data_IF_070124833945
#
_entry.id   IF_070124833945
#
_cell.length_a   1.000
_cell.length_b   1.000
_cell.length_c   1.000
_cell.angle_alpha   90.00
_cell.angle_beta   90.00
_cell.angle_gamma   90.00
#
_symmetry.space_group_name_H-M   'P 1'
#
loop_
_entity.id
_entity.type
_entity.pdbx_description
1 polymer ?
#
# COMPACT_ATOMS: atom_id res chain seq x y z
N UNK A 1 11.56 -14.16 6.11
CA UNK A 1 10.02 -14.38 5.79
C UNK A 1 9.63 -15.63 5.14
N UNK A 2 9.13 -16.72 5.83
CA UNK A 2 8.06 -17.53 4.60
C UNK A 2 7.28 -17.24 3.81
N UNK A 3 7.20 -17.55 2.19
CA UNK A 3 6.76 -17.29 1.42
C UNK A 3 5.35 -17.23 1.23
N UNK A 4 4.78 -17.82 2.47
CA UNK A 4 3.10 -17.85 2.73
C UNK A 4 3.12 -16.58 3.70
N UNK A 5 3.83 -16.20 4.01
CA UNK A 5 3.35 -15.05 4.89
C UNK A 5 4.10 -13.32 4.06
N UNK A 6 4.92 -13.71 3.04
CA UNK A 6 4.88 -12.29 1.96
C UNK A 6 3.17 -12.60 1.19
N UNK A 7 3.25 -13.53 1.03
CA UNK A 7 1.19 -13.29 0.05
C UNK A 7 0.44 -13.16 1.27
N UNK A 8 0.55 -13.30 2.31
CA UNK A 8 -0.69 -12.78 3.61
C UNK A 8 -0.20 -11.30 3.40
N UNK A 9 1.06 -10.66 3.91
CA UNK A 9 1.49 -9.35 3.74
C UNK A 9 1.07 -8.42 2.10
N UNK A 10 1.14 -8.71 1.35
CA UNK A 10 1.19 -8.33 -0.14
C UNK A 10 -0.56 -8.37 -0.24
N UNK A 11 -1.52 -9.18 0.28
CA UNK A 11 -2.77 -9.17 0.41
C UNK A 11 -3.55 -8.17 1.65
N UNK A 12 -2.85 -8.40 2.48
CA UNK A 12 -2.98 -6.79 3.72
C UNK A 12 -2.58 -5.52 2.92
N UNK A 13 -1.58 -5.06 2.37
CA UNK A 13 -1.21 -4.26 2.36
C UNK A 13 -2.03 -3.52 0.61
N UNK A 14 -1.97 -4.75 -0.09
CA UNK A 14 -3.00 -4.39 -1.05
C UNK A 14 -4.58 -4.02 -1.28
N UNK A 15 -5.02 -4.21 0.16
CA UNK A 15 -6.20 -4.38 0.42
C UNK A 15 -6.37 -2.76 1.25
N UNK A 16 -5.51 -2.32 1.79
CA UNK A 16 -5.68 -0.99 2.28
C UNK A 16 -5.21 -0.13 1.33
N UNK A 17 -4.42 -0.35 0.47
CA UNK A 17 -4.07 0.67 -0.72
C UNK A 17 -4.30 0.96 -1.12
N UNK A 18 -5.65 0.09 -2.39
CA UNK A 18 -6.10 0.23 -3.44
C UNK A 18 -7.39 -0.84 -3.31
N UNK A 19 -7.55 -1.31 -2.45
CA UNK A 19 -8.54 -2.68 -2.48
C UNK A 19 -9.77 -2.02 -1.56
N UNK A 20 -9.62 -1.05 -1.68
CA UNK A 20 -11.04 -0.22 -0.37
C UNK A 20 -11.23 -1.56 0.74
N UNK A 21 -10.17 -1.30 1.65
CA UNK A 21 -10.27 -2.17 2.94
C UNK A 21 -10.89 -3.67 2.30
N UNK A 22 -10.52 -4.13 1.48
CA UNK A 22 -11.03 -5.55 1.13
C UNK A 22 -9.79 -6.38 1.20
N UNK A 23 -9.51 -7.29 1.74
CA UNK A 23 -8.12 -7.96 2.09
C UNK A 23 -7.98 -8.85 0.46
N UNK A 24 -7.13 -9.05 0.26
CA UNK A 24 -6.59 -9.39 -1.38
C UNK A 24 -6.87 -8.68 -2.48
N UNK A 25 -7.77 -7.81 -2.11
CA UNK A 25 -8.43 -6.99 -3.29
C UNK A 25 -7.37 -6.06 -3.79
N UNK A 26 -6.50 -5.50 -4.52
CA UNK A 26 -6.08 -4.48 -5.33
C UNK A 26 -6.53 -4.29 -6.89
N UNK A 27 -6.27 -2.40 -7.10
CA UNK A 27 -6.28 -1.88 -8.21
C UNK A 27 -5.03 -1.63 -9.05
N UNK A 28 -4.59 -3.03 -9.72
CA UNK A 28 -3.51 -2.92 -10.80
C UNK A 28 -3.40 -1.28 -11.48
N UNK A 29 -4.51 -0.66 -11.94
CA UNK A 29 -4.69 0.35 -12.16
C UNK A 29 -4.34 1.62 -11.96
N UNK A 30 -4.36 1.62 -10.69
CA UNK A 30 -4.38 2.33 -9.74
C UNK A 30 -3.09 3.79 -9.97
N UNK A 31 -3.65 4.68 -10.23
CA UNK A 31 -2.53 5.67 -10.87
C UNK A 31 -3.34 7.31 -10.26
N UNK A 32 -2.27 7.69 -9.16
CA UNK A 32 -2.04 9.12 -9.28
C UNK A 32 -1.16 10.44 -9.32
N UNK A 33 -1.41 11.51 -10.09
CA UNK A 33 -0.84 12.19 -10.64
C UNK A 33 -0.12 13.34 -9.28
N UNK A 34 0.66 14.20 -9.77
CA UNK A 34 1.22 14.82 -8.72
C UNK A 34 0.21 15.92 -7.63
N UNK A 35 0.17 15.83 -6.85
CA UNK A 35 -1.16 16.80 -6.13
C UNK A 35 -0.43 18.36 -5.94
N UNK A 36 -1.61 18.88 -6.42
CA UNK A 36 -1.72 20.38 -6.29
C UNK A 36 -0.95 21.14 -5.17
N UNK A 37 -0.80 20.09 -4.13
CA UNK A 37 -0.72 21.03 -2.93
C UNK A 37 0.34 19.76 -1.85
N UNK A 38 1.27 19.14 -3.20
CA UNK A 38 2.40 18.58 -2.36
C UNK A 38 3.45 18.88 -2.80
N UNK A 39 3.97 20.16 -2.33
CA UNK A 39 5.84 20.25 -2.84
C UNK A 39 6.56 19.63 -2.71
N UNK A 40 6.61 18.39 -2.48
CA UNK A 40 7.34 16.81 -2.08
C UNK A 40 7.16 15.96 -3.04
N UNK A 41 5.69 16.11 -3.89
CA UNK A 41 5.49 15.43 -4.97
C UNK A 41 6.09 16.11 -6.28
N UNK A 42 6.90 15.05 -6.94
CA UNK A 42 7.44 15.71 -8.33
C UNK A 42 7.22 15.27 -9.33
N UNK A 43 6.58 13.60 -9.67
CA UNK A 43 5.65 13.03 -10.41
C UNK A 43 4.83 12.64 -10.08
N UNK A 44 4.31 11.26 -11.20
CA UNK A 44 3.21 10.46 -10.47
C UNK A 44 3.48 9.11 -10.11
N UNK A 45 2.45 8.42 -9.41
CA UNK A 45 2.25 6.95 -8.72
C UNK A 45 1.55 6.17 -9.19
N UNK A 46 2.50 4.50 -9.73
CA UNK A 46 1.66 3.84 -10.21
C UNK A 46 1.35 2.69 -9.62
N UNK A 47 0.12 2.22 -9.98
CA UNK A 47 -0.39 1.09 -9.52
C UNK A 47 -0.73 0.63 -7.91
N UNK A 48 -1.28 -1.07 -7.85
CA UNK A 48 -1.70 -0.57 -6.49
C UNK A 48 -0.77 -0.67 -5.27
N UNK A 49 0.55 -0.53 -5.37
CA UNK A 49 1.38 -0.32 -4.25
C UNK A 49 2.11 0.75 -4.31
N UNK A 50 1.24 1.77 -4.93
CA UNK A 50 1.52 3.36 -4.91
C UNK A 50 3.36 3.55 -5.41
N UNK A 51 3.74 3.17 -6.36
CA UNK A 51 4.91 2.94 -7.05
C UNK A 51 5.00 4.65 -7.18
N UNK A 52 6.45 5.50 -6.09
CA UNK A 52 6.17 6.81 -6.95
C UNK A 52 7.61 7.10 -7.74
N UNK A 53 7.50 7.76 -8.49
CA UNK A 53 8.30 8.67 -9.36
C UNK A 53 9.33 7.64 -9.84
N UNK A 54 10.22 7.55 -9.93
CA UNK A 54 11.47 6.63 -9.83
C UNK A 54 11.28 4.76 -9.65
N UNK A 55 10.56 4.60 -8.82
CA UNK A 55 10.32 3.31 -8.58
C UNK A 55 8.80 3.04 -10.07
N UNK A 56 7.75 3.78 -10.07
CA UNK A 56 6.78 3.89 -11.03
C UNK A 56 7.54 3.75 -12.34
N UNK A 57 8.77 4.30 -12.14
CA UNK A 57 9.98 4.28 -13.88
C UNK A 57 10.63 2.57 -13.66
N UNK A 58 10.95 2.08 -12.70
CA UNK A 58 11.38 0.80 -12.56
C UNK A 58 10.07 0.03 -12.77
N UNK A 59 9.11 -0.37 -12.63
CA UNK A 59 8.26 -0.95 -12.68
C UNK A 59 8.01 -0.98 -13.99
N UNK A 60 8.08 0.24 -14.69
CA UNK A 60 7.33 0.28 -16.19
C UNK A 60 8.44 -0.91 -17.12
N UNK A 61 10.63 -0.58 -16.40
CA UNK A 61 11.51 -0.68 -17.11
C UNK A 61 11.15 -2.39 -16.89
N UNK A 62 10.87 -2.63 -15.95
CA UNK A 62 10.14 -4.67 -15.58
C UNK A 62 9.72 -5.01 -16.51
N UNK A 63 8.10 -4.45 -16.57
CA UNK A 63 7.35 -4.56 -18.10
C UNK A 63 7.60 -4.69 -18.74
N UNK A 64 8.53 -3.88 -19.49
CA UNK A 64 9.43 -3.68 -20.83
C UNK A 64 10.23 -4.99 -21.19
N UNK A 65 10.93 -5.54 -20.25
CA UNK A 65 11.78 -6.88 -20.00
C UNK A 65 11.07 -7.59 -19.98
N UNK A 66 10.09 -7.71 -18.99
CA UNK A 66 9.06 -9.00 -18.90
C UNK A 66 8.29 -9.61 -20.49
N UNK A 67 7.60 -8.59 -20.85
CA UNK A 67 7.10 -8.50 -22.18
C UNK A 67 6.62 -7.68 -23.14
N UNK A 68 8.20 -6.92 -24.00
CA UNK A 68 8.11 -6.34 -24.91
C UNK A 68 7.15 -5.72 -25.70
N UNK A 69 7.15 -7.22 -25.88
CA UNK A 69 5.51 -6.81 -27.38
C UNK A 69 3.94 -6.29 -26.22
N UNK A 70 3.95 -6.61 -25.64
CA UNK A 70 2.19 -6.10 -24.87
C UNK A 70 2.90 -5.10 -24.23
N UNK A 71 4.20 -4.59 -23.84
CA UNK A 71 4.25 -3.36 -23.34
C UNK A 71 4.04 -2.19 -24.88
N UNK A 72 4.52 -2.74 -25.89
CA UNK A 72 4.63 -1.52 -26.82
C UNK A 72 3.34 -1.09 -28.08
N UNK A 73 2.41 -2.73 -27.70
CA UNK A 73 1.35 -2.61 -28.07
C UNK A 73 0.49 -1.94 -27.01
N UNK A 74 0.43 -1.75 -25.55
CA UNK A 74 -0.02 -0.61 -25.01
C UNK A 74 0.47 0.65 -25.02
N UNK A 75 1.92 0.83 -25.24
CA UNK A 75 2.29 2.17 -25.30
C UNK A 75 1.91 3.11 -26.23
N UNK A 76 0.58 3.92 -26.19
CA UNK A 76 0.17 4.63 -27.57
C UNK A 76 0.74 6.24 -27.47
N UNK A 77 1.74 6.32 -26.62
CA UNK A 77 1.74 7.41 -26.10
C UNK A 77 3.81 7.64 -26.61
N UNK A 78 4.30 6.84 -26.14
CA UNK A 78 6.03 6.89 -25.94
C UNK A 78 6.46 6.51 -24.83
N UNK A 79 5.52 6.00 -24.08
CA UNK A 79 6.46 5.84 -22.27
C UNK A 79 7.78 5.18 -22.46
N UNK A 80 7.75 4.17 -23.35
CA UNK A 80 9.21 3.64 -24.01
C UNK A 80 10.60 4.72 -23.67
N UNK A 81 10.61 5.60 -24.06
CA UNK A 81 10.96 7.21 -24.62
C UNK A 81 11.57 7.90 -22.94
N UNK A 82 10.58 7.80 -22.35
CA UNK A 82 10.40 7.69 -20.68
C UNK A 82 11.48 7.26 -19.72
N UNK A 83 11.33 6.09 -20.15
CA UNK A 83 12.47 5.51 -19.16
C UNK A 83 13.93 5.59 -19.09
N UNK A 84 14.30 5.96 -20.39
CA UNK A 84 15.51 6.87 -20.08
C UNK A 84 16.08 8.05 -19.11
N UNK A 85 15.17 9.06 -18.66
CA UNK A 85 14.87 9.84 -17.70
C UNK A 85 14.82 9.56 -16.42
N UNK A 86 15.09 10.43 -15.43
CA UNK A 86 15.05 10.14 -14.25
C UNK A 86 13.78 11.14 -13.96
N UNK A 87 12.56 10.40 -13.52
CA UNK A 87 10.84 10.99 -13.51
C UNK A 87 10.92 11.89 -12.48
N UNK A 88 11.59 12.14 -11.02
CA UNK A 88 11.89 12.95 -10.27
C UNK A 88 12.67 14.24 -10.34
N UNK A 89 13.43 13.76 -10.99
CA UNK A 89 14.36 15.00 -11.37
C UNK A 89 13.96 15.71 -12.32
N UNK A 90 13.27 15.43 -13.34
CA UNK A 90 12.63 15.60 -14.91
C UNK A 90 11.40 16.63 -13.97
N UNK A 91 10.83 15.96 -13.21
CA UNK A 91 9.65 16.54 -12.69
C UNK A 91 8.54 16.16 -13.83
N UNK A 92 8.88 14.94 -14.26
CA UNK A 92 7.87 14.80 -15.20
C UNK A 92 6.02 14.39 -14.83
N UNK A 93 5.13 15.15 -15.65
CA UNK A 93 3.98 14.93 -14.95
C UNK A 93 3.25 14.57 -16.12
N UNK A 94 2.92 13.38 -16.25
CA UNK A 94 2.09 12.71 -17.41
C UNK A 94 1.18 13.36 -17.95
N UNK A 95 0.75 13.74 -19.32
CA UNK A 95 -0.47 13.97 -20.14
C UNK A 95 -1.35 13.23 -19.63
N UNK A 96 -2.79 13.63 -20.22
CA UNK A 96 -3.71 12.74 -20.40
C UNK A 96 -3.65 11.32 -21.11
N UNK A 97 -2.89 11.73 -22.42
CA UNK A 97 -2.42 10.51 -23.01
C UNK A 97 -1.45 9.45 -22.56
N UNK A 98 -0.54 10.37 -21.88
CA UNK A 98 0.29 9.37 -21.21
C UNK A 98 -0.04 8.80 -20.17
N UNK A 99 -0.93 9.32 -19.35
CA UNK A 99 -1.12 8.53 -17.80
C UNK A 99 -2.21 7.40 -18.96
N UNK A 100 -2.96 7.44 -19.66
CA UNK A 100 -3.64 6.22 -20.31
C UNK A 100 -2.74 5.14 -20.90
N UNK A 101 -1.69 5.83 -21.84
CA UNK A 101 -0.75 4.44 -21.88
C UNK A 101 -0.33 3.85 -20.91
N UNK A 102 0.11 4.44 -19.55
CA UNK A 102 0.47 4.10 -18.45
C UNK A 102 -0.55 3.36 -17.78
N UNK A 103 -1.45 3.34 -17.05
CA UNK A 103 -2.55 3.00 -16.78
C UNK A 103 -2.52 1.43 -17.89
N UNK A 104 -2.41 1.36 -19.08
CA UNK A 104 -2.56 0.36 -20.35
C UNK A 104 -1.51 -0.75 -19.75
N UNK A 105 -0.29 0.16 -19.84
CA UNK A 105 0.79 -1.14 -19.64
C UNK A 105 0.88 -1.83 -18.17
N UNK A 106 0.45 -1.09 -17.32
CA UNK A 106 0.29 -1.35 -15.88
C UNK A 106 -0.49 -2.63 -15.64
N UNK A 107 -1.27 -2.64 -16.40
CA UNK A 107 -2.82 -3.50 -16.50
C UNK A 107 -2.34 -4.98 -17.44
N UNK A 108 -1.44 -4.65 -18.33
CA UNK A 108 -1.15 -6.13 -19.24
C UNK A 108 -0.82 -7.11 -17.51
N UNK A 109 -1.11 -8.45 -18.48
CA UNK A 109 -0.72 -9.44 -17.54
C UNK A 109 1.04 -9.32 -16.79
N UNK A 110 1.77 -9.10 -17.88
CA UNK A 110 3.47 -8.74 -17.24
C UNK A 110 2.98 -7.61 -16.26
N UNK A 111 2.33 -6.84 -16.28
CA UNK A 111 2.38 -5.52 -15.60
C UNK A 111 1.68 -5.54 -14.54
N UNK A 112 0.71 -6.27 -14.11
CA UNK A 112 0.22 -7.03 -12.77
C UNK A 112 0.95 -8.04 -12.28
N UNK A 113 2.06 -8.54 -13.20
CA UNK A 113 3.08 -10.05 -12.02
C UNK A 113 4.41 -8.98 -11.94
N UNK A 114 4.53 -8.05 -12.06
CA UNK A 114 5.55 -6.74 -12.21
C UNK A 114 5.50 -6.42 -10.78
N UNK A 115 4.38 -5.56 -10.69
CA UNK A 115 3.82 -4.64 -9.56
C UNK A 115 3.93 -6.28 -8.29
N UNK A 116 3.44 -7.02 -8.39
CA UNK A 116 3.06 -7.97 -7.20
C UNK A 116 4.59 -8.58 -7.07
N UNK A 117 5.78 -8.60 -8.25
CA UNK A 117 7.03 -8.98 -7.97
C UNK A 117 7.69 -8.27 -6.97
N UNK A 118 7.92 -6.60 -7.52
CA UNK A 118 8.14 -5.54 -7.29
C UNK A 118 8.17 -5.18 -5.93
N UNK A 119 6.88 -5.27 -5.01
CA UNK A 119 6.28 -5.46 -4.00
C UNK A 119 6.74 -6.04 -3.01
N UNK A 120 6.90 -7.47 -3.61
CA UNK A 120 7.57 -8.37 -3.04
C UNK A 120 8.98 -8.09 -2.44
N UNK A 121 10.36 -7.72 -3.26
CA UNK A 121 11.37 -7.32 -3.15
C UNK A 121 11.67 -6.07 -2.18
N UNK A 122 10.34 -5.34 -2.17
CA UNK A 122 10.26 -4.06 -1.08
C UNK A 122 10.21 -4.91 0.26
N UNK A 123 8.86 -5.58 0.75
CA UNK A 123 8.83 -6.22 1.57
C UNK A 123 10.27 -6.98 2.30
N UNK A 124 10.72 -7.71 1.21
CA UNK A 124 11.98 -8.59 1.49
C UNK A 124 13.13 -7.84 2.32
N UNK A 125 13.06 -6.70 1.80
CA UNK A 125 14.30 -5.08 2.27
C UNK A 125 13.94 -5.11 3.28
N UNK A 126 12.21 -4.49 3.88
CA UNK A 126 11.57 -4.36 5.34
C UNK A 126 11.36 -5.16 6.22
N UNK A 127 11.13 -6.54 5.89
CA UNK A 127 11.76 -7.61 7.01
C UNK A 127 13.53 -7.73 7.57
N UNK A 128 13.98 -7.49 6.64
CA UNK A 128 15.33 -7.52 6.61
C UNK A 128 15.97 -6.23 8.09
N UNK A 129 15.19 -5.01 7.39
CA UNK A 129 15.32 -3.89 8.63
C UNK A 129 14.63 -4.04 9.63
N UNK A 130 13.60 -4.86 9.72
CA UNK A 130 12.81 -5.44 10.98
C UNK A 130 13.51 -5.77 12.05
N UNK A 131 14.41 -7.18 11.23
CA UNK A 131 15.10 -8.43 12.15
C UNK A 131 16.40 -7.75 12.07
N UNK A 132 17.05 -6.29 11.67
CA UNK A 132 18.17 -6.15 12.13
C UNK A 132 17.62 -5.01 13.17
N UNK A 133 16.38 -4.43 13.45
CA UNK A 133 15.98 -3.51 14.52
C UNK A 133 16.10 -4.50 15.75
N UNK A 134 15.86 -5.51 15.54
CA UNK A 134 15.65 -6.52 16.92
C UNK A 134 13.78 -7.29 16.79
N UNK A 135 13.24 -7.15 15.60
CA UNK A 135 11.89 -7.50 15.67
C UNK A 135 11.59 -8.97 15.26
N UNK A 136 11.53 -9.78 16.00
CA UNK A 136 11.67 -11.41 15.53
C UNK A 136 10.14 -11.97 15.76
N UNK A 137 9.17 -11.39 15.93
CA UNK A 137 8.36 -11.74 15.75
C UNK A 137 7.64 -11.28 14.43
N UNK A 138 6.89 -12.43 13.96
CA UNK A 138 6.15 -12.34 12.45
C UNK A 138 5.07 -11.78 12.45
N UNK A 139 4.08 -11.22 12.85
CA UNK A 139 2.98 -10.27 13.16
C UNK A 139 3.53 -8.86 13.33
N UNK A 140 4.35 -8.97 14.26
CA UNK A 140 5.29 -7.52 14.41
C UNK A 140 6.05 -7.24 13.29
N UNK A 141 6.84 -7.98 12.55
CA UNK A 141 7.04 -7.92 11.37
C UNK A 141 6.69 -7.19 9.89
N UNK A 142 5.06 -7.79 10.63
CA UNK A 142 4.22 -7.24 9.36
C UNK A 142 3.26 -5.97 9.57
N UNK A 143 3.61 -5.51 10.89
CA UNK A 143 2.89 -4.31 11.48
C UNK A 143 4.19 -3.27 10.76
N UNK A 144 5.18 -3.81 10.84
CA UNK A 144 6.58 -3.05 10.32
C UNK A 144 6.63 -2.33 8.98
N UNK A 145 6.34 -3.90 8.04
CA UNK A 145 6.13 -3.15 6.79
C UNK A 145 5.32 -2.34 6.62
N UNK A 146 3.80 -2.80 7.08
CA UNK A 146 2.73 -1.68 7.14
C UNK A 146 2.83 0.19 6.85
N UNK A 147 3.80 0.16 8.29
CA UNK A 147 4.22 1.64 8.64
C UNK A 147 5.57 1.69 8.20
N UNK A 148 5.97 0.89 7.87
CA UNK A 148 7.49 1.25 6.75
C UNK A 148 6.60 1.83 5.34
N UNK A 149 6.07 0.77 5.13
CA UNK A 149 5.82 1.55 3.42
C UNK A 149 5.05 2.87 3.31
N UNK A 150 3.95 2.83 4.20
CA UNK A 150 3.23 3.91 4.48
C UNK A 150 3.98 5.28 4.89
N UNK A 151 5.10 5.56 5.69
CA UNK A 151 6.05 6.63 6.36
C UNK A 151 7.36 6.27 6.59
N UNK A 152 7.87 5.24 5.48
CA UNK A 152 9.28 5.31 5.30
C UNK A 152 10.13 4.83 6.68
N UNK A 153 11.51 4.52 6.96
CA UNK A 153 12.56 4.21 7.89
C UNK A 153 12.37 4.44 9.13
N UNK A 154 12.75 6.43 9.07
CA UNK A 154 12.56 6.85 10.19
C UNK A 154 11.53 7.28 10.74
N UNK A 155 9.98 6.95 10.96
CA UNK A 155 8.49 7.17 11.66
C UNK A 155 8.56 5.87 12.19
N UNK A 156 8.88 4.74 11.34
CA UNK A 156 8.59 3.44 11.72
C UNK A 156 9.68 2.98 13.09
N UNK A 157 10.60 3.14 12.87
CA UNK A 157 12.11 3.31 14.08
C UNK A 157 11.71 4.12 15.26
N UNK A 158 10.97 5.59 15.21
CA UNK A 158 9.91 5.84 16.22
C UNK A 158 8.84 5.51 16.86
N UNK A 159 7.96 4.82 15.93
CA UNK A 159 6.89 3.80 16.44
C UNK A 159 7.30 2.81 17.57
N UNK A 160 8.40 1.96 16.63
CA UNK A 160 8.76 0.71 17.53
C UNK A 160 10.21 1.03 18.93
N UNK A 161 10.40 2.07 18.84
CA UNK A 161 11.15 2.88 20.34
C UNK A 161 10.12 2.99 21.46
N UNK A 162 8.93 3.14 20.65
CA UNK A 162 7.86 3.69 21.53
C UNK A 162 6.90 2.19 22.00
N UNK A 163 6.93 1.25 21.16
CA UNK A 163 6.13 0.27 21.45
C UNK A 163 6.68 -0.08 22.47
N UNK A 164 5.80 -0.99 23.59
CA UNK A 164 5.73 -1.81 24.54
C UNK A 164 6.22 -3.58 24.16
N UNK A 165 7.19 -3.69 24.91
CA UNK A 165 7.80 -5.27 24.37
C UNK A 165 7.14 -6.01 25.63
N UNK A 166 6.94 -7.26 24.99
CA UNK A 166 7.01 -7.68 23.65
C UNK A 166 6.35 -7.35 22.65
N UNK A 167 6.45 -7.00 21.31
CA UNK A 167 6.00 -6.66 19.83
C UNK A 167 4.61 -7.40 19.56
N UNK A 168 3.65 -6.74 19.83
CA UNK A 168 2.67 -7.29 18.89
C UNK A 168 1.46 -6.82 18.32
N UNK A 169 0.97 -6.62 17.40
CA UNK A 169 -0.16 -5.38 16.75
C UNK A 169 -0.39 -4.55 17.60
N UNK A 170 -1.00 -5.19 18.46
CA UNK A 170 -1.79 -3.95 19.33
C UNK A 170 -0.37 -3.09 20.18
N UNK A 171 0.63 -3.52 20.43
CA UNK A 171 1.12 -2.90 21.14
C UNK A 171 1.86 -1.86 20.46
N UNK A 172 2.51 -2.38 18.83
CA UNK A 172 3.00 -1.41 18.08
C UNK A 172 1.66 -0.71 17.12
N UNK A 173 0.47 -1.14 17.02
CA UNK A 173 -0.61 0.00 16.77
C UNK A 173 -0.81 1.03 17.63
N UNK A 174 -0.57 0.79 18.78
CA UNK A 174 -0.88 1.64 20.34
C UNK A 174 -0.02 2.75 20.27
N UNK A 175 1.17 2.52 19.65
CA UNK A 175 2.44 3.39 19.45
C UNK A 175 2.58 4.08 18.44
N UNK A 176 1.93 3.35 16.90
CA UNK A 176 1.80 4.52 16.29
C UNK A 176 0.76 5.13 15.96
N UNK A 177 -0.76 4.84 16.75
CA UNK A 177 -1.36 6.73 17.09
C UNK A 177 -0.88 7.16 17.65
N UNK A 178 -0.11 6.73 18.45
CA UNK A 178 0.70 7.84 19.62
C UNK A 178 1.25 8.90 18.51
N UNK A 179 2.32 8.13 18.05
CA UNK A 179 3.22 8.44 16.88
C UNK A 179 2.56 9.39 16.12
N UNK A 180 1.30 9.35 15.47
CA UNK A 180 0.67 10.19 14.39
C UNK A 180 -0.03 11.00 15.33
N UNK A 181 -0.02 11.39 16.70
CA UNK A 181 -0.61 12.64 17.15
C UNK A 181 0.72 13.84 17.62
N UNK A 182 1.45 13.19 18.02
CA UNK A 182 3.25 13.51 18.52
C UNK A 182 3.63 14.46 17.15
N UNK A 183 3.60 14.04 16.12
CA UNK A 183 3.89 14.45 15.20
C UNK A 183 3.45 15.15 14.18
N UNK A 184 1.99 15.29 14.50
CA UNK A 184 1.30 15.78 12.96
C UNK A 184 0.76 17.40 13.39
N UNK A 185 2.44 18.05 12.63
CA UNK A 185 1.66 19.94 12.77
C UNK A 185 0.44 19.98 12.16
N UNK A 186 -0.20 19.23 11.24
CA UNK A 186 -0.82 19.40 10.20
C UNK A 186 -2.49 19.06 10.24
N UNK A 187 -3.10 18.77 11.15
CA UNK A 187 -4.32 18.33 11.70
C UNK A 187 -4.39 16.75 10.84
N UNK A 188 -3.90 16.01 10.78
CA UNK A 188 -3.58 14.82 9.85
C UNK A 188 -3.43 13.85 11.03
N UNK A 189 -3.91 14.36 12.26
CA UNK A 189 -3.80 13.25 13.30
C UNK A 189 -5.45 13.11 13.73
N UNK A 190 -5.81 12.17 13.86
CA UNK A 190 -7.08 11.42 14.02
C UNK A 190 -7.73 11.47 12.65
N UNK A 191 -7.07 11.66 11.49
CA UNK A 191 -7.94 11.30 10.37
C UNK A 191 -7.92 9.74 10.15
N UNK A 192 -9.69 9.91 10.32
CA UNK A 192 -10.59 8.37 10.72
C UNK A 192 -9.73 6.98 9.48
N UNK A 193 -9.99 7.90 8.27
CA UNK A 193 -9.07 6.86 7.70
C UNK A 193 -7.62 6.29 7.60
N UNK A 194 -7.14 6.68 8.36
CA UNK A 194 -5.62 6.42 8.77
C UNK A 194 -5.82 5.41 9.81
N UNK A 195 -6.79 5.71 10.90
CA UNK A 195 -7.04 4.99 11.93
C UNK A 195 -7.39 3.59 11.21
N UNK A 196 -8.65 3.95 10.53
CA UNK A 196 -9.33 2.66 9.82
C UNK A 196 -8.39 1.75 9.46
N UNK A 197 -7.54 1.99 8.53
CA UNK A 197 -6.47 1.90 7.71
C UNK A 197 -5.65 0.56 8.66
N UNK A 198 -4.99 1.21 9.78
CA UNK A 198 -4.42 0.75 10.46
C UNK A 198 -4.93 -0.77 11.14
N UNK A 199 -6.29 -0.76 11.72
CA UNK A 199 -7.38 -1.11 12.21
C UNK A 199 -7.54 -2.55 11.56
N UNK A 200 -7.69 -2.51 10.12
CA UNK A 200 -8.32 -3.19 9.07
C UNK A 200 -6.55 -4.32 9.11
N UNK A 201 -5.33 -3.36 8.83
CA UNK A 201 -4.19 -4.36 9.03
C UNK A 201 -3.77 -5.25 10.42
N UNK A 202 -4.12 -4.71 11.63
CA UNK A 202 -4.17 -5.97 12.81
C UNK A 202 -5.15 -6.74 12.86
N UNK A 203 -6.23 -6.26 12.62
CA UNK A 203 -7.16 -7.38 12.57
C UNK A 203 -6.92 -8.47 11.15
N UNK A 204 -6.53 -7.79 10.10
CA UNK A 204 -5.92 -9.20 9.16
C UNK A 204 -4.78 -9.84 9.75
N UNK A 205 -3.48 -9.05 10.25
CA UNK A 205 -2.58 -10.10 10.60
C UNK A 205 -2.93 -10.63 11.71
N UNK A 206 -3.53 -10.82 13.09
CA UNK A 206 -4.23 -11.32 13.80
C UNK A 206 -4.94 -12.90 13.30
N UNK A 207 -5.74 -12.27 12.14
CA UNK A 207 -6.75 -13.24 11.44
C UNK A 207 -5.91 -14.24 10.49
N UNK A 208 -4.95 -13.92 10.12
CA UNK A 208 -4.05 -14.69 9.01
C UNK A 208 -2.50 -15.37 9.71
N UNK A 209 -2.12 -14.69 10.31
CA UNK A 209 -1.36 -14.97 10.70
C UNK A 209 -0.86 -15.32 12.26
N UNK A 210 -1.41 -17.01 12.25
CA UNK A 210 -1.22 -17.77 13.17
C UNK A 210 0.13 -18.22 13.83
N UNK A 211 1.09 -18.14 15.21
CA UNK A 211 2.03 -17.96 15.58
C UNK A 211 2.10 -19.48 15.20
N UNK A 212 3.14 -20.11 15.02
CA UNK A 212 3.12 -21.71 14.78
C UNK A 212 2.94 -22.65 16.47
N UNK A 213 2.07 -22.06 16.78
CA UNK A 213 1.92 -23.02 18.69
C UNK A 213 1.50 -23.52 18.57
N UNK A 214 0.17 -23.74 17.49
CA UNK A 214 -1.39 -24.65 18.06
C UNK A 214 -1.77 -24.66 16.32
N UNK A 215 -1.10 -25.17 15.15
CA UNK A 215 -1.68 -26.06 14.11
C UNK A 215 -2.67 -26.93 14.22
N UNK A 216 -2.52 -27.83 15.20
CA UNK A 216 -2.97 -28.58 15.52
C UNK A 216 -4.74 -28.49 16.12
N UNK A 217 -5.10 -27.10 16.82
CA UNK A 217 -5.77 -26.58 17.25
C UNK A 217 -6.78 -26.38 16.22
N UNK A 218 -6.48 -25.41 15.15
CA UNK A 218 -7.31 -24.78 14.53
C UNK A 218 -7.72 -25.48 13.61
N UNK A 219 -6.98 -26.88 13.00
CA UNK A 219 -7.76 -27.89 11.91
C UNK A 219 -8.41 -28.40 12.16
N UNK A 220 -9.03 -27.98 13.25
CA UNK A 220 -10.41 -28.72 13.76
C UNK A 220 -11.76 -27.61 13.86
N UNK A 221 -11.25 -26.73 14.19
CA UNK A 221 -11.96 -25.15 14.31
C UNK A 221 -12.77 -24.72 12.94
N UNK A 222 -11.14 -24.54 11.90
CA UNK A 222 -11.78 -23.92 10.66
C UNK A 222 -12.57 -24.89 9.53
N UNK A 223 -12.84 -26.19 9.82
CA UNK A 223 -13.69 -26.55 8.82
C UNK A 223 -15.04 -26.43 9.96
N UNK A 224 -15.48 -26.07 10.93
CA UNK A 224 -16.85 -25.84 11.41
C UNK A 224 -16.98 -24.72 11.10
N UNK A 225 -16.60 -23.60 11.03
CA UNK A 225 -16.93 -22.00 11.08
C UNK A 225 -16.65 -21.05 10.08
N UNK A 226 -16.42 -21.34 9.32
CA UNK A 226 -15.92 -20.08 8.33
C UNK A 226 -16.30 -20.44 6.58
N UNK A 227 -17.48 -19.80 6.40
CA UNK A 227 -17.76 -19.11 5.08
C UNK A 227 -17.39 -17.83 4.97
N UNK A 228 -16.32 -17.69 4.14
CA UNK A 228 -16.02 -16.65 3.65
C UNK A 228 -16.71 -15.34 3.50
N UNK A 229 -18.17 -15.20 3.22
CA UNK A 229 -18.95 -14.28 3.15
C UNK A 229 -20.38 -13.46 3.74
N UNK A 230 -19.66 -14.22 5.27
CA UNK A 230 -20.42 -13.44 6.43
C UNK A 230 -19.91 -12.29 7.06
N UNK A 231 -18.34 -11.80 7.04
CA UNK A 231 -18.11 -10.93 7.70
C UNK A 231 -17.56 -10.11 7.12
N UNK A 232 -17.62 -9.78 5.43
CA UNK A 232 -17.94 -8.48 4.51
C UNK A 232 -19.59 -7.76 4.87
N UNK A 233 -20.32 -7.91 5.57
CA UNK A 233 -21.40 -7.68 5.78
C UNK A 233 -21.51 -6.10 6.76
N UNK A 234 -20.73 -6.73 7.86
CA UNK A 234 -20.36 -5.60 9.01
C UNK A 234 -19.95 -4.24 8.64
N UNK A 235 -18.88 -4.23 7.58
CA UNK A 235 -18.25 -2.98 7.07
C UNK A 235 -18.83 -2.14 6.25
N UNK A 236 -19.63 -2.82 5.14
CA UNK A 236 -20.42 -2.13 4.52
C UNK A 236 -21.57 -0.83 5.07
N UNK A 237 -21.48 -0.93 6.07
CA UNK A 237 -22.53 -0.08 6.39
C UNK A 237 -22.32 1.41 7.11
N UNK A 238 -20.90 1.78 7.37
CA UNK A 238 -19.93 2.74 7.57
C UNK A 238 -20.06 4.12 6.21
N UNK A 239 -19.82 3.61 5.23
CA UNK A 239 -19.91 4.82 3.96
C UNK A 239 -20.74 4.17 2.84
N UNK A 240 -22.01 4.85 3.21
CA UNK A 240 -22.66 5.62 2.86
C UNK A 240 -22.71 6.89 2.68
N UNK A 241 -21.92 7.80 2.30
CA UNK A 241 -22.65 8.91 2.28
C UNK A 241 -21.21 10.13 2.21
N UNK A 242 -20.65 10.16 1.16
CA UNK A 242 -19.67 11.50 0.51
C UNK A 242 -19.36 11.28 -0.83
N UNK A 243 -20.19 11.44 -1.56
CA UNK A 243 -19.70 12.12 -3.07
C UNK A 243 -19.87 13.69 -3.14
N UNK A 244 -18.69 14.15 -2.37
CA UNK A 244 -18.13 16.04 -2.44
C UNK A 244 -18.28 16.19 -3.64
N UNK A 245 -19.58 16.37 -4.16
CA UNK A 245 -19.57 17.69 -5.23
C UNK A 245 -19.17 18.80 -4.70
N UNK A 246 -17.75 19.67 -4.68
CA UNK A 246 -17.48 21.16 -4.45
C UNK A 246 -17.77 21.75 -5.60
N UNK A 247 -19.25 21.81 -5.83
CA UNK A 247 -19.57 23.29 -6.53
C UNK A 247 -19.25 24.89 -5.48
N UNK A 248 -18.21 25.29 -5.77
CA UNK A 248 -17.35 26.67 -5.27
C UNK A 248 -18.41 27.73 -6.54
N UNK A 249 -19.34 27.83 -6.09
CA UNK A 249 -19.26 29.62 -7.22
C UNK A 249 -18.66 31.03 -6.09
N UNK A 250 -17.80 31.24 -7.29
CA UNK A 250 -17.04 32.64 -6.72
C UNK A 250 -18.24 33.38 -7.03
N UNK A 251 -19.04 34.25 -6.27
CA UNK A 251 -19.64 35.74 -6.41
C UNK A 251 -18.10 36.53 -6.16
N UNK A 252 -18.30 37.35 -7.29
CA UNK A 252 -17.00 38.22 -7.54
C UNK A 252 -18.96 39.77 -7.01
N UNK A 253 -18.05 40.17 -5.42
CA UNK A 253 -18.80 41.71 -5.64
C UNK A 253 -18.08 42.60 -5.43
N UNK A 254 -17.72 43.74 -5.99
CA UNK A 254 -17.15 44.77 -6.02
C UNK A 254 -16.50 45.59 -4.72
#
# INVERSE_FOLDING_TARGET
MKKEYLTILTNIIGGVESGGQTYGKRKYGAYAGKAANADNEKTCTLGWAQNYGNEGRRLCQMILKADPKAFRTADTAGIEKKLSVDWEATRWNPTAKEKAALIAIITTDAGKKCQDDLFKELMEKYIAEAEAYGVDNIQAQMMWCEAEHLGGLKPVKRIFARAKKPYTPDTVYASLILDQKDTSNDNQVGDKKFESRHQCCVRWIKQYVVDNVDKSVYKSISSAFFHPQSVDKKCKNVFKTSSCESGRKLDRKK
#
